data_IF_156109910113
#
_entry.id   IF_156109910113
#
_cell.length_a   1.000
_cell.length_b   1.000
_cell.length_c   1.000
_cell.angle_alpha   90.00
_cell.angle_beta   90.00
_cell.angle_gamma   90.00
#
_symmetry.space_group_name_H-M   'P 1'
#
loop_
_entity.id
_entity.type
_entity.pdbx_description
1 polymer ?
#
# COMPACT_ATOMS: atom_id res chain seq x y z
N UNK A 1 14.28 -22.05 20.22
CA UNK A 1 15.22 -21.41 20.99
C UNK A 1 16.49 -21.44 20.54
N UNK A 2 18.11 -20.76 20.64
CA UNK A 2 18.81 -20.60 19.38
C UNK A 2 19.84 -21.52 20.12
N UNK A 3 20.88 -22.61 19.19
CA UNK A 3 21.55 -23.26 19.76
C UNK A 3 23.07 -22.61 19.82
N UNK A 4 24.19 -22.81 20.80
CA UNK A 4 25.19 -21.80 20.99
C UNK A 4 26.28 -21.60 19.87
N UNK A 5 25.83 -22.80 19.05
CA UNK A 5 26.60 -22.70 17.32
C UNK A 5 25.52 -21.58 16.68
N UNK A 6 24.40 -21.39 16.83
CA UNK A 6 23.45 -20.48 15.89
C UNK A 6 24.02 -19.18 16.51
N UNK A 7 24.42 -19.11 17.64
CA UNK A 7 24.45 -17.97 18.61
C UNK A 7 26.08 -17.14 18.16
N UNK A 8 26.94 -18.21 18.02
CA UNK A 8 28.26 -18.03 17.65
C UNK A 8 28.39 -17.13 16.32
N UNK A 9 28.00 -18.10 15.61
CA UNK A 9 27.69 -17.76 13.70
C UNK A 9 26.70 -16.47 13.76
N UNK A 10 26.06 -16.15 14.29
CA UNK A 10 25.41 -15.05 14.50
C UNK A 10 26.39 -13.76 15.10
N UNK A 11 27.03 -13.81 15.67
CA UNK A 11 28.22 -12.57 17.12
C UNK A 11 29.07 -12.69 15.58
N UNK A 12 29.39 -13.66 15.11
CA UNK A 12 30.73 -13.92 13.87
C UNK A 12 30.22 -12.98 12.49
N UNK A 13 29.03 -13.35 12.36
CA UNK A 13 28.99 -12.48 10.97
C UNK A 13 28.37 -11.29 10.93
N UNK A 14 27.53 -10.65 12.26
CA UNK A 14 27.62 -9.21 12.69
C UNK A 14 28.80 -8.67 13.04
N UNK A 15 29.49 -9.28 13.56
CA UNK A 15 31.08 -8.57 13.43
C UNK A 15 32.05 -8.27 12.46
N UNK A 16 31.58 -9.21 11.30
CA UNK A 16 32.75 -9.25 10.02
C UNK A 16 31.65 -7.93 9.12
N UNK A 17 30.23 -8.43 9.11
CA UNK A 17 29.96 -6.56 8.37
C UNK A 17 29.68 -5.29 8.94
N UNK A 18 29.87 -5.57 10.26
CA UNK A 18 30.00 -4.48 11.02
C UNK A 18 31.92 -4.11 10.53
N UNK A 19 32.61 -5.00 10.44
CA UNK A 19 33.97 -4.21 10.33
C UNK A 19 34.10 -3.34 8.63
N UNK A 20 33.06 -4.25 7.84
CA UNK A 20 33.36 -3.71 6.76
C UNK A 20 32.75 -2.20 6.43
N UNK A 21 31.72 -1.96 7.42
CA UNK A 21 30.90 -0.76 7.44
C UNK A 21 32.23 -0.14 8.02
N UNK A 22 32.58 -0.21 9.39
CA UNK A 22 33.98 0.59 9.77
C UNK A 22 34.95 1.06 8.77
N UNK A 23 35.10 -0.05 8.10
CA UNK A 23 36.43 0.58 7.14
C UNK A 23 35.84 1.05 6.02
N UNK A 24 34.70 1.49 5.94
CA UNK A 24 34.20 2.53 4.91
C UNK A 24 34.44 1.62 3.51
N UNK A 25 34.07 0.18 3.65
CA UNK A 25 34.24 -0.79 2.38
C UNK A 25 32.93 -1.27 1.69
N UNK A 26 32.27 -0.75 2.71
CA UNK A 26 30.58 -1.09 2.92
C UNK A 26 29.71 0.04 3.14
N UNK A 27 28.71 0.78 2.37
CA UNK A 27 27.88 1.67 2.62
C UNK A 27 26.32 1.39 3.01
N UNK A 28 25.45 1.77 4.14
CA UNK A 28 24.04 1.49 3.92
C UNK A 28 23.16 1.75 2.77
N UNK A 29 23.53 3.08 1.34
CA UNK A 29 23.15 3.50 0.86
C UNK A 29 23.03 2.57 -0.53
N UNK A 30 24.39 1.74 -0.70
CA UNK A 30 24.52 0.43 -1.22
C UNK A 30 23.39 -1.02 -1.03
N UNK A 31 22.90 -1.01 -0.05
CA UNK A 31 22.25 -2.61 0.61
C UNK A 31 21.02 -1.96 -0.42
N UNK A 32 20.33 -2.85 -0.69
CA UNK A 32 18.77 -3.76 -0.76
C UNK A 32 18.67 -4.17 -0.23
N UNK A 33 17.95 -4.95 0.51
CA UNK A 33 17.45 -6.02 1.19
C UNK A 33 15.23 -6.14 0.62
N UNK A 34 15.34 -7.76 0.74
CA UNK A 34 14.25 -8.13 0.32
C UNK A 34 13.73 -9.27 1.01
N UNK A 35 12.35 -9.33 1.17
CA UNK A 35 11.75 -10.71 1.80
C UNK A 35 10.20 -10.90 1.54
N UNK A 36 10.02 -11.84 1.53
CA UNK A 36 8.21 -12.65 1.36
C UNK A 36 7.36 -12.62 2.79
N UNK A 37 6.39 -11.69 2.10
CA UNK A 37 5.55 -11.51 3.56
C UNK A 37 4.18 -12.17 2.78
N UNK A 38 3.27 -12.82 3.51
CA UNK A 38 2.21 -13.18 3.33
C UNK A 38 1.38 -11.93 3.83
N UNK A 39 0.39 -11.26 3.24
CA UNK A 39 -0.57 -9.98 3.45
C UNK A 39 -1.98 -10.82 3.23
N UNK A 40 -2.42 -10.40 4.17
CA UNK A 40 -3.84 -11.00 4.24
C UNK A 40 -5.05 -9.73 3.79
N UNK A 41 -5.87 -10.15 3.02
CA UNK A 41 -6.53 -8.82 2.61
C UNK A 41 -7.29 -8.19 3.72
N UNK A 42 -7.99 -9.52 5.18
CA UNK A 42 -8.53 -8.76 6.25
C UNK A 42 -7.60 -8.63 7.40
N UNK A 43 -7.25 -7.67 8.04
CA UNK A 43 -7.18 -7.02 9.28
C UNK A 43 -7.71 -8.22 10.22
N UNK A 44 -7.42 -9.26 11.07
CA UNK A 44 -7.89 -9.55 12.70
C UNK A 44 -6.64 -8.64 13.39
N UNK A 45 -7.42 -7.96 14.30
CA UNK A 45 -6.95 -7.18 15.04
C UNK A 45 -6.00 -7.93 16.32
N UNK A 46 -4.67 -7.69 16.60
CA UNK A 46 -3.99 -8.36 17.31
C UNK A 46 -4.68 -8.15 19.03
N UNK A 47 -4.38 -10.12 19.49
CA UNK A 47 -4.84 -9.62 20.96
C UNK A 47 -4.55 -8.68 21.89
N UNK A 48 -3.34 -7.79 21.46
CA UNK A 48 -3.14 -6.77 22.04
C UNK A 48 -3.55 -5.44 22.00
N UNK A 49 -4.84 -5.46 20.80
CA UNK A 49 -5.64 -4.36 20.57
C UNK A 49 -7.04 -4.80 21.52
N UNK A 50 -7.29 -5.91 21.88
CA UNK A 50 -8.38 -6.67 22.08
C UNK A 50 -7.87 -6.85 24.14
N UNK A 51 -7.39 -6.38 23.87
CA UNK A 51 -7.39 -5.60 25.39
C UNK A 51 -8.35 -5.15 26.13
N UNK A 52 -9.30 -5.63 26.80
CA UNK A 52 -10.33 -4.89 27.43
C UNK A 52 -10.41 -5.07 29.01
N UNK A 53 -10.55 -3.88 29.53
CA UNK A 53 -10.59 -4.43 31.13
C UNK A 53 -12.19 -4.91 31.18
N UNK A 54 -11.93 -5.86 32.04
CA UNK A 54 -13.20 -6.75 32.26
C UNK A 54 -13.65 -6.38 34.42
N UNK A 55 -14.79 -6.55 34.33
CA UNK A 55 -15.20 -6.58 35.39
C UNK A 55 -15.39 -7.96 35.88
N UNK A 56 -15.22 -7.82 37.50
CA UNK A 56 -15.12 -9.37 38.19
C UNK A 56 -16.77 -9.98 38.08
N UNK A 57 -16.43 -11.85 37.37
CA UNK A 57 -17.06 -12.34 36.74
C UNK A 57 -17.80 -12.33 35.37
N UNK A 58 -16.64 -11.04 34.66
CA UNK A 58 -17.86 -11.35 33.21
C UNK A 58 -16.15 -11.82 32.13
N UNK A 59 -16.88 -12.49 31.31
CA UNK A 59 -16.12 -13.35 29.94
C UNK A 59 -15.10 -12.04 29.16
N UNK A 60 -14.44 -11.91 28.67
CA UNK A 60 -13.61 -11.46 27.83
C UNK A 60 -14.19 -11.68 26.60
N UNK A 61 -14.06 -10.56 25.62
CA UNK A 61 -14.94 -10.50 24.57
C UNK A 61 -13.70 -11.81 23.48
N UNK A 62 -14.65 -12.75 22.62
CA UNK A 62 -14.12 -13.68 21.91
C UNK A 62 -12.96 -12.81 20.64
N UNK A 63 -11.84 -13.33 20.56
CA UNK A 63 -11.09 -12.83 19.75
C UNK A 63 -11.46 -13.88 18.75
N UNK A 64 -11.57 -13.56 17.50
CA UNK A 64 -11.71 -14.61 16.29
C UNK A 64 -10.56 -15.09 15.91
N UNK A 65 -10.73 -16.28 16.16
CA UNK A 65 -9.41 -16.95 15.70
C UNK A 65 -9.33 -17.08 13.99
N UNK A 66 -8.52 -16.98 13.20
CA UNK A 66 -8.05 -16.85 12.01
C UNK A 66 -8.46 -18.19 11.67
N UNK A 67 -9.14 -18.26 10.46
CA UNK A 67 -9.90 -19.40 9.32
C UNK A 67 -9.05 -19.62 8.90
N UNK A 68 -8.59 -21.21 8.80
CA UNK A 68 -7.11 -21.31 8.33
C UNK A 68 -7.28 -21.23 6.55
N UNK A 69 -8.35 -20.66 5.65
CA UNK A 69 -8.56 -20.22 4.28
C UNK A 69 -8.72 -18.67 4.13
N UNK A 70 -8.34 -17.78 5.19
CA UNK A 70 -8.67 -16.46 4.67
C UNK A 70 -7.60 -16.29 3.53
N UNK A 71 -8.10 -15.41 2.71
CA UNK A 71 -7.78 -14.81 1.39
C UNK A 71 -6.48 -14.40 1.59
N UNK A 72 -4.99 -14.11 1.12
CA UNK A 72 -3.94 -13.78 1.50
C UNK A 72 -3.30 -14.10 0.19
N UNK A 73 -2.56 -12.68 -0.18
CA UNK A 73 -1.63 -12.71 -1.42
C UNK A 73 -0.19 -12.64 -0.71
N UNK A 74 0.66 -13.35 -1.09
CA UNK A 74 2.22 -13.53 -0.95
C UNK A 74 2.57 -12.70 -1.92
N UNK A 75 3.77 -11.38 -1.02
CA UNK A 75 4.27 -10.39 -1.73
C UNK A 75 5.76 -10.69 -1.66
N UNK A 76 6.71 -10.43 -2.70
CA UNK A 76 8.21 -10.30 -2.46
C UNK A 76 8.52 -8.63 -2.60
N UNK A 77 8.92 -8.05 -1.35
CA UNK A 77 9.15 -6.93 -1.48
C UNK A 77 11.00 -6.62 -1.23
N UNK A 78 11.44 -5.88 -2.01
CA UNK A 78 13.00 -5.02 -2.18
C UNK A 78 13.07 -3.39 -1.44
N UNK A 79 13.88 -3.20 -0.69
CA UNK A 79 13.75 -1.33 -0.46
C UNK A 79 15.50 -1.65 -0.12
N UNK A 80 15.33 0.09 -0.29
CA UNK A 80 16.90 0.68 -0.04
C UNK A 80 16.70 1.48 0.96
N UNK A 81 17.93 2.41 1.49
CA UNK A 81 17.82 3.31 2.04
C UNK A 81 17.23 4.76 1.78
N UNK A 82 16.64 4.87 0.28
CA UNK A 82 15.88 5.90 -0.37
C UNK A 82 14.32 5.57 -0.59
N UNK A 83 14.17 3.94 -0.36
CA UNK A 83 12.78 3.39 -0.45
C UNK A 83 12.28 2.47 -1.28
N UNK A 84 11.10 2.01 -1.93
CA UNK A 84 10.99 0.72 -2.30
C UNK A 84 11.84 0.40 -3.72
N UNK A 85 11.99 -0.58 -3.82
CA UNK A 85 13.03 -0.84 -5.48
C UNK A 85 11.80 -1.88 -5.88
N UNK A 86 10.97 -2.98 -5.55
CA UNK A 86 10.20 -3.90 -6.12
C UNK A 86 9.15 -4.03 -5.28
N UNK A 87 8.04 -4.18 -5.48
CA UNK A 87 6.79 -4.84 -4.91
C UNK A 87 5.67 -5.44 -5.57
N UNK A 88 6.26 -6.57 -5.54
CA UNK A 88 5.79 -7.96 -6.46
C UNK A 88 4.49 -8.68 -6.00
N UNK A 89 3.51 -8.24 -6.54
CA UNK A 89 2.78 -9.86 -6.02
C UNK A 89 2.59 -11.23 -6.56
N UNK A 90 2.86 -11.99 -5.92
CA UNK A 90 3.37 -13.19 -6.26
C UNK A 90 1.90 -13.97 -6.85
N UNK A 91 0.99 -14.22 -8.44
CA UNK A 91 0.18 -14.96 -8.57
C UNK A 91 -0.63 -15.87 -7.50
N UNK A 92 -2.19 -16.65 -7.65
CA UNK A 92 -2.41 -17.08 -6.54
C UNK A 92 -1.66 -18.75 -6.83
N UNK A 93 -2.02 -19.38 -5.73
CA UNK A 93 -1.03 -21.23 -6.20
C UNK A 93 -0.07 -20.82 -6.56
N UNK A 94 0.77 -20.20 -6.46
CA UNK A 94 2.12 -20.21 -6.77
C UNK A 94 2.87 -20.22 -6.26
N UNK A 95 3.73 -20.87 -5.99
CA UNK A 95 5.07 -21.02 -4.43
C UNK A 95 6.66 -20.20 -5.90
N UNK A 96 7.26 -19.54 -4.49
CA UNK A 96 8.63 -18.81 -5.06
C UNK A 96 9.65 -19.81 -4.88
N UNK A 97 9.65 -20.70 -5.89
CA UNK A 97 11.45 -21.35 -6.17
C UNK A 97 12.37 -20.42 -6.53
N UNK A 98 13.30 -20.97 -6.67
CA UNK A 98 14.76 -20.05 -7.50
C UNK A 98 14.48 -19.42 -8.74
N UNK A 99 13.97 -20.67 -9.62
CA UNK A 99 13.07 -19.54 -11.21
C UNK A 99 12.54 -18.79 -11.34
N UNK A 100 11.59 -18.86 -10.22
CA UNK A 100 10.40 -17.48 -9.86
C UNK A 100 11.49 -16.24 -8.89
N UNK A 101 12.01 -16.91 -8.38
CA UNK A 101 12.86 -15.35 -7.88
C UNK A 101 13.42 -14.98 -8.63
N UNK A 102 14.61 -15.53 -9.51
CA UNK A 102 15.15 -14.88 -10.52
C UNK A 102 14.63 -13.88 -11.87
N UNK A 103 13.30 -14.49 -12.28
CA UNK A 103 12.52 -13.94 -13.01
C UNK A 103 11.84 -13.02 -12.62
N UNK A 104 11.46 -13.29 -12.26
CA UNK A 104 10.13 -12.28 -11.43
C UNK A 104 10.71 -11.45 -10.45
N UNK A 105 11.59 -11.41 -9.68
CA UNK A 105 12.26 -10.58 -8.64
C UNK A 105 13.46 -10.05 -8.91
N UNK A 106 14.28 -10.83 -9.22
CA UNK A 106 15.95 -10.19 -9.48
C UNK A 106 16.06 -9.50 -10.43
N UNK A 107 15.55 -9.91 -11.38
CA UNK A 107 15.89 -9.24 -12.78
C UNK A 107 14.82 -8.37 -12.71
N UNK A 108 14.10 -8.08 -12.40
CA UNK A 108 13.17 -6.59 -12.00
C UNK A 108 13.64 -5.26 -10.99
N UNK A 109 14.28 -6.00 -10.02
CA UNK A 109 15.42 -4.78 -8.88
C UNK A 109 16.54 -4.91 -10.13
N UNK A 110 17.03 -5.80 -10.58
CA UNK A 110 18.22 -5.47 -11.23
C UNK A 110 17.79 -4.45 -12.40
N UNK A 111 16.82 -4.23 -13.06
CA UNK A 111 16.53 -3.36 -14.11
C UNK A 111 16.08 -2.21 -13.15
N UNK A 112 15.33 -2.14 -12.04
CA UNK A 112 15.09 -0.87 -11.36
C UNK A 112 16.36 0.09 -10.87
N UNK A 113 17.68 -1.08 -10.43
CA UNK A 113 18.36 0.03 -9.39
C UNK A 113 19.39 0.19 -11.00
N UNK A 114 19.53 -0.37 -12.01
CA UNK A 114 20.02 0.40 -13.48
C UNK A 114 19.43 1.58 -13.89
N UNK A 115 17.91 1.84 -13.95
CA UNK A 115 17.56 3.41 -14.23
C UNK A 115 17.91 4.18 -13.35
N UNK A 116 18.69 4.05 -11.94
CA UNK A 116 18.70 4.82 -10.83
C UNK A 116 19.98 5.05 -11.02
N UNK A 117 20.83 4.15 -11.50
CA UNK A 117 22.54 4.58 -11.64
C UNK A 117 22.79 5.38 -12.70
N UNK A 118 23.89 6.29 -12.47
CA UNK A 118 24.70 6.87 -13.63
C UNK A 118 26.20 6.08 -14.42
N UNK A 119 26.11 4.85 -13.92
CA UNK A 119 26.92 3.87 -13.58
C UNK A 119 26.27 2.79 -15.07
N UNK A 120 26.33 1.98 -15.99
CA UNK A 120 25.30 1.15 -16.23
C UNK A 120 26.03 -0.34 -15.65
N UNK A 121 26.05 -0.53 -14.77
CA UNK A 121 26.22 -1.73 -14.10
C UNK A 121 25.90 -1.55 -12.38
N UNK A 122 26.21 -2.78 -11.42
CA UNK A 122 25.80 -3.09 -10.39
C UNK A 122 26.38 -2.89 -9.57
N UNK A 123 27.73 -3.04 -10.15
CA UNK A 123 28.89 -3.18 -8.97
C UNK A 123 28.43 -2.39 -7.69
N UNK A 124 29.01 -3.10 -6.63
CA UNK A 124 29.28 -2.87 -5.32
C UNK A 124 28.20 -3.17 -4.77
N UNK A 125 26.97 -3.04 -5.55
CA UNK A 125 25.28 -3.42 -5.04
C UNK A 125 25.70 -4.29 -4.13
N UNK A 126 25.25 -4.36 -2.91
CA UNK A 126 24.70 -5.61 -1.76
C UNK A 126 23.25 -6.28 -1.21
N UNK A 127 22.75 -7.51 -1.50
CA UNK A 127 21.68 -7.86 -1.41
C UNK A 127 21.67 -8.51 -0.15
N UNK A 128 20.32 -8.52 0.67
CA UNK A 128 20.42 -8.86 1.99
C UNK A 128 18.84 -9.33 1.89
N UNK A 129 19.17 -10.63 1.79
CA UNK A 129 17.94 -11.80 1.97
C UNK A 129 18.17 -13.11 2.80
N UNK A 130 17.41 -13.38 3.38
CA UNK A 130 17.72 -14.84 3.93
C UNK A 130 18.14 -16.08 3.91
N UNK A 131 18.41 -16.58 4.20
CA UNK A 131 18.68 -18.29 3.74
C UNK A 131 17.83 -19.47 2.90
N UNK A 132 16.69 -18.50 2.69
CA UNK A 132 15.31 -19.65 2.09
C UNK A 132 15.75 -20.15 0.99
N UNK A 133 15.31 -21.93 1.18
CA UNK A 133 15.91 -22.53 -0.07
C UNK A 133 16.00 -22.23 -1.48
N UNK A 134 14.94 -21.29 -2.37
CA UNK A 134 15.37 -20.67 -3.71
C UNK A 134 16.44 -19.56 -3.21
N UNK A 135 16.99 -18.85 -1.99
CA UNK A 135 17.55 -17.79 -2.34
C UNK A 135 18.64 -18.27 -1.89
N UNK A 136 19.21 -19.57 -1.18
CA UNK A 136 20.52 -20.04 -1.35
C UNK A 136 20.83 -21.16 -2.57
N UNK A 137 19.95 -20.86 -3.55
CA UNK A 137 19.85 -21.97 -4.60
C UNK A 137 20.89 -21.44 -5.56
N UNK A 138 21.84 -22.42 -6.42
CA UNK A 138 22.94 -22.59 -7.47
C UNK A 138 23.14 -21.10 -8.62
N UNK A 139 21.48 -21.36 -9.12
CA UNK A 139 21.24 -20.10 -10.39
C UNK A 139 20.80 -19.17 -9.44
N UNK A 140 20.65 -18.68 -7.81
CA UNK A 140 20.25 -17.72 -7.79
C UNK A 140 21.67 -17.22 -7.41
N UNK A 141 22.36 -17.81 -6.68
CA UNK A 141 23.83 -17.23 -6.36
C UNK A 141 24.34 -17.00 -7.46
N UNK A 142 24.56 -17.57 -9.10
CA UNK A 142 25.22 -17.30 -10.16
C UNK A 142 24.61 -16.22 -10.96
N UNK A 143 23.17 -15.86 -11.03
CA UNK A 143 22.67 -14.80 -11.39
C UNK A 143 23.13 -13.53 -10.83
N UNK A 144 22.94 -13.47 -9.40
CA UNK A 144 23.94 -12.52 -8.53
C UNK A 144 24.95 -11.91 -8.97
N UNK A 145 25.89 -13.18 -8.93
CA UNK A 145 27.43 -12.88 -8.98
C UNK A 145 27.51 -12.36 -10.63
N UNK A 146 26.78 -12.85 -11.62
CA UNK A 146 26.97 -12.81 -13.11
C UNK A 146 26.05 -11.28 -13.26
N UNK A 147 25.55 -11.06 -12.23
CA UNK A 147 25.24 -9.30 -12.58
C UNK A 147 26.10 -8.07 -11.57
N UNK A 148 26.93 -8.82 -10.72
CA UNK A 148 27.85 -8.60 -9.61
C UNK A 148 27.22 -7.81 -8.66
N UNK A 149 26.45 -8.44 -8.39
CA UNK A 149 25.61 -7.95 -6.67
C UNK A 149 26.78 -8.94 -5.78
N UNK A 150 26.62 -8.59 -4.66
CA UNK A 150 27.44 -9.36 -3.64
C UNK A 150 26.57 -9.53 -2.98
N UNK A 151 26.23 -10.94 -2.36
CA UNK A 151 25.57 -11.18 -1.36
C UNK A 151 25.99 -10.87 0.31
N UNK A 152 25.18 -10.30 0.69
CA UNK A 152 25.74 -9.78 2.56
C UNK A 152 25.23 -11.58 3.06
N UNK A 153 26.15 -11.78 3.82
CA UNK A 153 26.00 -12.85 4.79
C UNK A 153 24.74 -12.65 5.96
N UNK A 154 23.87 -13.40 5.84
CA UNK A 154 22.85 -13.24 6.73
C UNK A 154 22.87 -14.54 7.56
N UNK A 155 23.06 -14.65 9.22
CA UNK A 155 22.68 -15.90 9.85
C UNK A 155 21.25 -16.18 9.50
N UNK A 156 21.19 -17.48 9.87
CA UNK A 156 20.13 -18.58 10.48
C UNK A 156 19.75 -18.17 11.04
N UNK A 157 17.59 -18.26 11.08
CA UNK A 157 17.01 -17.93 12.49
C UNK A 157 17.11 -16.40 13.12
N UNK A 158 17.41 -15.75 11.73
CA UNK A 158 17.99 -13.90 12.21
C UNK A 158 17.22 -13.03 11.86
N UNK A 159 15.47 -13.11 12.11
CA UNK A 159 14.84 -12.09 11.75
C UNK A 159 14.89 -10.62 12.43
N UNK A 160 15.38 -10.26 13.38
CA UNK A 160 16.02 -9.44 13.93
C UNK A 160 17.32 -8.96 13.60
N UNK A 161 17.59 -9.09 12.73
CA UNK A 161 18.88 -9.08 11.47
C UNK A 161 18.50 -8.54 10.27
N UNK A 162 17.47 -9.07 10.02
CA UNK A 162 16.70 -8.75 9.03
C UNK A 162 15.73 -7.44 8.75
N UNK A 163 15.77 -6.08 7.75
CA UNK A 163 15.03 -5.31 7.72
C UNK A 163 13.63 -5.38 7.05
N UNK A 164 13.43 -6.06 6.43
CA UNK A 164 12.01 -6.50 6.10
C UNK A 164 11.35 -7.59 7.41
N UNK A 165 11.74 -8.02 8.42
CA UNK A 165 11.19 -8.73 9.49
C UNK A 165 11.27 -8.34 10.53
N UNK A 166 12.28 -7.18 11.14
CA UNK A 166 11.81 -5.99 12.22
C UNK A 166 11.78 -5.09 12.21
N UNK A 167 11.23 -4.79 11.02
CA UNK A 167 10.60 -3.64 10.66
C UNK A 167 9.21 -3.41 9.34
N UNK A 168 9.98 -3.72 8.61
CA UNK A 168 8.91 -3.63 7.01
C UNK A 168 7.34 -4.01 7.33
N UNK A 169 7.84 -5.23 7.48
CA UNK A 169 6.84 -6.48 7.25
C UNK A 169 5.19 -6.27 8.40
N UNK A 170 5.77 -5.54 9.47
CA UNK A 170 5.21 -5.14 10.39
C UNK A 170 4.74 -4.16 10.22
N UNK A 171 5.76 -2.65 9.80
CA UNK A 171 5.07 -1.69 9.95
C UNK A 171 3.83 -1.51 8.73
N UNK A 172 4.22 -2.12 7.29
CA UNK A 172 3.31 -2.37 6.33
C UNK A 172 1.86 -3.20 6.95
N UNK A 173 1.98 -4.47 7.70
CA UNK A 173 0.94 -4.63 8.34
C UNK A 173 0.14 -4.36 9.53
N UNK A 174 0.74 -3.46 10.02
CA UNK A 174 0.09 -2.35 11.08
C UNK A 174 -0.26 -1.25 10.31
N UNK A 175 -0.09 -0.95 9.10
CA UNK A 175 -0.98 0.26 8.22
C UNK A 175 -1.74 -0.02 7.14
N UNK A 176 -1.86 -1.22 7.09
CA UNK A 176 -2.64 -2.00 5.96
C UNK A 176 -3.84 -2.03 6.89
N UNK A 177 -5.27 -0.86 6.56
CA UNK A 177 -6.82 -1.48 7.11
C UNK A 177 -7.76 -2.51 6.39
N UNK A 178 -8.20 -2.99 6.75
CA UNK A 178 -9.20 -3.78 6.38
C UNK A 178 -9.68 -3.66 4.83
N UNK A 179 -9.31 -4.38 3.85
CA UNK A 179 -9.13 -4.67 2.40
C UNK A 179 -10.47 -5.93 2.26
N UNK A 180 -11.72 -5.55 2.23
CA UNK A 180 -12.70 -6.31 1.63
C UNK A 180 -12.29 -7.25 0.63
N UNK A 181 -11.22 -7.18 -0.24
CA UNK A 181 -10.84 -8.29 -1.86
C UNK A 181 -10.39 -7.20 -2.19
N UNK A 182 -9.09 -8.50 -3.20
CA UNK A 182 -8.26 -7.97 -4.39
C UNK A 182 -8.97 -6.42 -5.05
N UNK A 183 -10.39 -6.58 -5.23
CA UNK A 183 -10.80 -5.26 -5.67
C UNK A 183 -10.80 -3.86 -5.03
N UNK A 184 -10.48 -4.18 -3.60
CA UNK A 184 -10.40 -2.76 -3.09
C UNK A 184 -9.12 -2.41 -3.37
N UNK A 185 -8.11 -3.28 -3.61
CA UNK A 185 -6.61 -2.77 -3.83
C UNK A 185 -6.45 -2.02 -4.69
N UNK A 186 -7.36 -2.54 -5.66
CA UNK A 186 -7.24 -1.91 -7.38
C UNK A 186 -7.80 -0.58 -6.74
N UNK A 187 -7.44 0.55 -6.92
CA UNK A 187 -7.82 1.87 -6.91
C UNK A 187 -8.76 1.93 -8.59
N UNK A 188 -9.85 1.98 -8.29
CA UNK A 188 -10.06 2.91 -9.55
C UNK A 188 -9.74 4.35 -9.52
N UNK A 189 -9.84 4.58 -10.85
CA UNK A 189 -9.71 5.97 -11.35
C UNK A 189 -10.80 6.81 -12.00
N UNK A 190 -11.13 7.46 -11.32
CA UNK A 190 -12.29 8.26 -11.61
C UNK A 190 -11.81 9.40 -12.48
N UNK A 191 -12.68 10.11 -13.59
CA UNK A 191 -12.07 10.79 -14.18
C UNK A 191 -13.54 11.96 -14.90
N UNK A 192 -13.35 13.15 -14.09
CA UNK A 192 -14.80 13.91 -14.85
C UNK A 192 -14.79 14.02 -16.25
N UNK A 193 -16.08 13.97 -16.74
CA UNK A 193 -16.23 13.77 -18.26
C UNK A 193 -17.81 14.49 -18.20
N UNK A 194 -17.92 15.08 -17.40
CA UNK A 194 -19.41 15.98 -17.03
C UNK A 194 -19.55 16.92 -18.11
N UNK A 195 -18.73 17.84 -18.86
CA UNK A 195 -18.63 18.12 -20.08
C UNK A 195 -19.27 18.22 -21.26
N UNK A 196 -18.68 16.60 -21.58
CA UNK A 196 -18.94 16.40 -22.92
C UNK A 196 -20.16 15.19 -22.86
N UNK A 197 -20.52 14.41 -21.67
CA UNK A 197 -20.97 13.55 -21.50
C UNK A 197 -22.09 13.75 -20.21
N UNK A 198 -22.06 14.62 -19.32
CA UNK A 198 -22.80 14.53 -18.30
C UNK A 198 -22.53 13.42 -17.13
N UNK A 199 -21.27 12.89 -17.00
CA UNK A 199 -21.15 11.79 -15.69
C UNK A 199 -19.39 11.49 -15.54
N UNK A 200 -19.17 11.14 -14.62
CA UNK A 200 -18.59 10.64 -13.92
C UNK A 200 -17.87 9.16 -14.19
N UNK A 201 -16.51 9.34 -15.14
CA UNK A 201 -16.32 7.84 -15.75
C UNK A 201 -15.51 7.22 -14.65
N UNK A 202 -15.66 5.91 -14.66
CA UNK A 202 -15.04 4.63 -13.57
C UNK A 202 -13.95 3.84 -14.65
N UNK A 203 -12.42 4.05 -14.70
CA UNK A 203 -11.67 3.50 -15.91
C UNK A 203 -11.05 1.93 -15.65
N UNK A 204 -11.28 1.12 -16.12
CA UNK A 204 -10.61 0.10 -16.13
C UNK A 204 -9.63 -0.58 -15.82
N UNK A 205 -9.13 -1.36 -14.89
CA UNK A 205 -7.85 -1.93 -15.18
C UNK A 205 -7.15 -2.31 -16.23
N UNK A 206 -5.98 -2.16 -16.68
CA UNK A 206 -5.21 -2.49 -18.24
C UNK A 206 -6.35 -2.31 -19.43
N UNK A 207 -7.04 -1.50 -19.61
CA UNK A 207 -7.78 -1.50 -20.50
C UNK A 207 -7.94 -0.05 -21.06
N UNK A 208 -7.94 0.76 -21.83
CA UNK A 208 -8.54 2.25 -22.55
C UNK A 208 -9.93 2.49 -22.33
N UNK A 209 -10.82 1.49 -21.73
CA UNK A 209 -12.05 2.13 -22.01
C UNK A 209 -12.67 2.23 -20.49
N UNK A 210 -13.51 3.30 -20.15
CA UNK A 210 -14.28 3.49 -19.01
C UNK A 210 -15.40 2.78 -19.44
N UNK A 211 -16.29 2.86 -17.94
CA UNK A 211 -17.95 3.01 -18.00
C UNK A 211 -18.24 3.96 -17.00
N UNK A 212 -19.74 4.50 -17.28
CA UNK A 212 -20.61 5.26 -16.25
C UNK A 212 -20.62 4.95 -15.06
N UNK A 213 -19.95 6.12 -14.00
CA UNK A 213 -19.90 5.80 -12.67
C UNK A 213 -21.06 6.22 -11.99
N UNK A 214 -21.42 7.78 -12.04
CA UNK A 214 -22.32 8.65 -11.73
C UNK A 214 -23.14 9.11 -12.91
N UNK A 215 -24.25 9.71 -13.33
CA UNK A 215 -24.43 10.83 -14.21
C UNK A 215 -25.12 11.89 -13.63
N UNK A 216 -24.75 13.04 -13.75
CA UNK A 216 -24.86 14.75 -13.21
C UNK A 216 -25.07 15.57 -14.34
N UNK A 217 -25.94 16.50 -14.14
CA UNK A 217 -26.52 17.26 -14.75
C UNK A 217 -25.18 18.60 -14.97
N UNK A 218 -23.71 18.31 -15.18
CA UNK A 218 -22.88 18.81 -15.65
C UNK A 218 -21.27 18.53 -14.87
N UNK A 219 -20.48 19.56 -15.69
CA UNK A 219 -19.30 18.95 -14.74
C UNK A 219 -19.18 19.25 -13.29
N UNK A 220 -17.74 18.37 -12.92
CA UNK A 220 -17.66 17.97 -11.47
C UNK A 220 -16.72 18.88 -11.19
N UNK A 221 -16.54 20.14 -10.71
CA UNK A 221 -15.46 20.91 -10.53
C UNK A 221 -14.56 20.46 -9.64
N UNK A 222 -14.94 19.57 -8.69
CA UNK A 222 -14.01 18.74 -7.25
C UNK A 222 -14.77 18.08 -7.15
N UNK A 223 -13.71 16.42 -7.37
CA UNK A 223 -14.01 15.14 -7.68
C UNK A 223 -12.84 14.44 -6.18
N UNK A 224 -13.76 13.64 -5.21
CA UNK A 224 -13.37 12.84 -4.59
C UNK A 224 -14.01 11.95 -4.58
N UNK A 225 -12.97 10.80 -3.52
CA UNK A 225 -13.37 9.31 -3.91
C UNK A 225 -12.92 9.12 -2.05
N UNK A 226 -13.79 8.80 -0.81
CA UNK A 226 -13.59 8.82 0.29
C UNK A 226 -13.03 7.46 0.49
N UNK A 227 -13.09 6.84 1.95
CA UNK A 227 -12.15 5.51 1.82
C UNK A 227 -13.49 4.42 2.09
N UNK A 228 -15.05 4.56 1.95
CA UNK A 228 -16.22 3.65 1.98
C UNK A 228 -16.12 3.72 0.19
N UNK A 229 -15.89 4.10 -0.54
CA UNK A 229 -15.81 4.15 -2.08
C UNK A 229 -17.26 5.32 -2.45
N UNK A 230 -17.48 5.87 -2.04
CA UNK A 230 -18.80 7.14 -2.09
C UNK A 230 -17.18 8.11 -2.68
N UNK A 231 -18.13 8.48 -4.22
CA UNK A 231 -17.75 9.48 -4.59
C UNK A 231 -18.75 10.80 -4.79
N UNK A 232 -17.92 11.84 -4.46
CA UNK A 232 -18.57 12.98 -4.44
C UNK A 232 -18.03 14.30 -4.87
N UNK A 233 -18.59 14.94 -5.42
CA UNK A 233 -18.90 16.06 -6.64
C UNK A 233 -19.34 17.52 -6.57
N UNK A 234 -18.98 17.94 -6.62
CA UNK A 234 -18.92 19.42 -6.51
C UNK A 234 -19.24 19.99 -7.61
N UNK A 235 -20.67 20.53 -7.63
CA UNK A 235 -21.69 21.28 -8.87
C UNK A 235 -21.67 22.66 -8.73
N UNK A 236 -20.64 22.90 -8.97
CA UNK A 236 -20.00 24.68 -9.10
C UNK A 236 -21.11 25.93 -9.59
N UNK A 237 -22.37 25.32 -10.17
CA UNK A 237 -23.23 26.33 -11.18
C UNK A 237 -24.68 26.01 -10.32
N UNK A 238 -24.84 24.64 -10.21
CA UNK A 238 -25.77 24.59 -9.13
C UNK A 238 -25.58 25.00 -7.70
N UNK A 239 -24.47 25.16 -6.87
CA UNK A 239 -24.27 25.75 -5.82
C UNK A 239 -24.42 24.54 -4.74
N UNK A 240 -24.12 23.24 -5.32
CA UNK A 240 -24.25 22.26 -4.48
C UNK A 240 -23.05 21.04 -4.69
N UNK A 241 -22.80 19.80 -3.97
CA UNK A 241 -22.50 18.89 -3.54
C UNK A 241 -23.45 17.35 -3.57
N UNK A 242 -22.85 17.04 -4.72
CA UNK A 242 -23.55 15.53 -4.55
C UNK A 242 -22.44 14.39 -3.99
N UNK A 243 -23.18 13.27 -3.55
CA UNK A 243 -22.35 11.92 -3.99
C UNK A 243 -22.70 10.78 -4.32
N UNK A 244 -22.21 9.83 -4.81
CA UNK A 244 -22.75 8.53 -5.23
C UNK A 244 -22.07 7.33 -4.19
N UNK A 245 -22.85 6.42 -4.28
CA UNK A 245 -21.95 5.19 -3.43
C UNK A 245 -21.83 4.43 -4.39
N UNK A 246 -20.25 4.20 -4.68
CA UNK A 246 -20.23 3.01 -5.70
C UNK A 246 -20.06 1.87 -5.54
N UNK A 247 -20.80 1.01 -3.93
CA UNK A 247 -21.38 -0.63 -3.97
C UNK A 247 -22.14 -0.94 -3.89
N UNK A 248 -23.46 0.02 -4.30
CA UNK A 248 -24.30 -0.28 -4.40
C UNK A 248 -24.84 -0.97 -6.03
N UNK A 249 -23.77 -0.31 -7.25
CA UNK A 249 -23.57 -0.56 -8.53
C UNK A 249 -24.99 0.33 -8.94
N UNK A 250 -25.09 1.53 -8.41
CA UNK A 250 -26.78 2.25 -8.54
C UNK A 250 -25.69 3.92 -9.06
N UNK A 251 -25.80 4.10 -10.52
CA UNK A 251 -25.45 5.27 -10.58
C UNK A 251 -26.09 6.43 -10.22
N UNK A 252 -27.58 6.47 -9.58
CA UNK A 252 -27.95 7.92 -8.58
C UNK A 252 -26.91 8.10 -7.30
N UNK A 253 -27.12 9.76 -7.89
CA UNK A 253 -26.00 10.17 -6.33
C UNK A 253 -27.71 11.05 -6.02
N UNK A 254 -27.33 11.70 -4.32
CA UNK A 254 -27.89 12.39 -3.69
C UNK A 254 -27.03 13.72 -3.21
N UNK A 255 -27.92 14.72 -3.09
CA UNK A 255 -27.35 15.99 -2.92
C UNK A 255 -26.95 15.75 -1.09
N UNK A 256 -25.36 16.40 -0.57
CA UNK A 256 -24.59 16.16 0.87
C UNK A 256 -24.81 17.25 1.16
N UNK A 257 -24.59 18.52 -0.01
CA UNK A 257 -24.08 19.97 0.61
C UNK A 257 -24.73 20.91 -0.34
N UNK A 258 -24.84 21.56 0.19
CA UNK A 258 -25.62 23.05 -0.79
C UNK A 258 -27.41 22.56 -0.84
N UNK A 259 -28.27 23.89 -0.90
CA UNK A 259 -29.60 23.65 -1.12
C UNK A 259 -29.77 24.19 -2.03
N UNK A 260 -28.89 24.54 -3.41
CA UNK A 260 -29.18 25.15 -4.56
C UNK A 260 -29.29 26.53 -4.36
N UNK A 261 -29.33 27.40 -3.13
CA UNK A 261 -29.60 28.84 -2.78
C UNK A 261 -28.00 29.85 -3.04
N UNK A 262 -28.32 30.65 -3.44
CA UNK A 262 -27.04 31.03 -2.91
C UNK A 262 -27.24 32.65 -1.88
N UNK A 263 -26.64 32.29 -0.52
CA UNK A 263 -26.75 32.56 0.41
C UNK A 263 -25.93 32.66 1.45
N UNK A 264 -25.51 33.60 2.71
CA UNK A 264 -24.81 33.33 3.24
C UNK A 264 -24.61 32.31 4.76
N UNK A 265 -25.39 31.26 4.34
CA UNK A 265 -26.08 30.35 5.65
C UNK A 265 -25.42 29.17 5.62
N UNK A 266 -25.37 28.29 6.98
CA UNK A 266 -25.08 27.07 6.78
C UNK A 266 -25.06 26.08 6.27
N UNK A 267 -26.60 26.10 5.25
CA UNK A 267 -27.04 24.88 4.17
C UNK A 267 -26.67 25.21 3.08
N UNK A 268 -26.70 26.60 2.67
CA UNK A 268 -26.33 27.35 1.32
C UNK A 268 -24.61 27.29 0.89
N UNK A 269 -24.08 27.31 -0.32
CA UNK A 269 -23.41 27.18 -0.92
C UNK A 269 -23.63 28.44 -2.23
N UNK A 270 -22.09 28.88 -2.56
CA UNK A 270 -22.04 29.68 -3.90
C UNK A 270 -21.05 29.52 -4.37
N UNK A 271 -21.18 28.66 -5.55
CA UNK A 271 -20.28 28.58 -6.45
C UNK A 271 -19.33 27.19 -5.84
N UNK A 272 -19.33 26.00 -5.33
CA UNK A 272 -18.36 25.33 -4.60
C UNK A 272 -17.34 24.98 -5.91
N UNK A 273 -16.22 24.42 -4.99
CA UNK A 273 -15.08 23.93 -6.14
C UNK A 273 -14.62 22.93 -5.20
N UNK A 274 -13.25 23.26 -4.67
CA UNK A 274 -12.78 22.21 -3.76
C UNK A 274 -13.63 21.39 -2.61
N UNK A 275 -13.05 20.07 -3.07
CA UNK A 275 -13.80 19.31 -1.69
C UNK A 275 -12.77 18.27 -1.65
N UNK A 276 -13.10 17.92 0.18
CA UNK A 276 -12.16 16.96 0.69
C UNK A 276 -13.18 16.48 1.61
N UNK A 277 -13.25 14.75 2.14
CA UNK A 277 -13.76 13.86 2.84
C UNK A 277 -12.52 13.63 3.87
N UNK A 278 -12.61 13.79 5.35
CA UNK A 278 -11.84 12.97 5.88
C UNK A 278 -11.74 11.53 6.39
N UNK A 279 -11.06 11.14 7.51
CA UNK A 279 -10.84 9.57 7.72
C UNK A 279 -12.43 8.95 8.37
N UNK A 280 -12.90 10.45 8.70
CA UNK A 280 -14.25 10.10 9.90
C UNK A 280 -15.32 10.26 8.65
N UNK A 281 -15.14 10.81 7.58
CA UNK A 281 -16.47 10.35 6.37
C UNK A 281 -17.15 12.21 6.90
N UNK A 282 -16.24 13.52 7.61
CA UNK A 282 -16.63 14.73 7.47
C UNK A 282 -15.87 15.25 6.38
N UNK A 283 -17.12 16.09 5.54
CA UNK A 283 -16.97 16.79 3.89
C UNK A 283 -16.62 18.38 4.28
N UNK A 284 -15.59 18.77 3.83
CA UNK A 284 -15.44 20.21 3.69
C UNK A 284 -15.19 20.55 2.26
N UNK A 285 -15.93 21.87 2.23
CA UNK A 285 -16.61 22.49 0.74
C UNK A 285 -15.57 23.90 0.93
N UNK A 286 -15.10 23.80 0.26
CA UNK A 286 -14.64 25.59 -0.93
C UNK A 286 -16.06 25.82 -1.22
N UNK A 287 -16.52 26.91 -0.66
CA UNK A 287 -17.08 27.71 -0.84
C UNK A 287 -17.16 29.12 -1.13
N UNK A 288 -16.46 28.69 -3.06
CA UNK A 288 -15.87 29.87 -3.30
C UNK A 288 -16.01 31.61 -3.24
N UNK A 289 -17.02 31.72 -3.76
CA UNK A 289 -17.77 32.68 -3.90
C UNK A 289 -18.23 33.45 -2.41
N UNK A 290 -18.34 33.13 -1.66
CA UNK A 290 -18.33 33.31 -0.04
C UNK A 290 -17.08 33.20 0.60
N UNK A 291 -15.91 33.36 0.07
CA UNK A 291 -14.35 33.31 0.72
C UNK A 291 -14.54 32.03 2.35
N UNK A 292 -15.28 31.06 2.19
CA UNK A 292 -15.06 30.06 3.23
C UNK A 292 -15.04 28.82 2.97
N UNK A 293 -14.95 27.73 3.48
CA UNK A 293 -15.15 26.76 3.94
C UNK A 293 -16.06 26.38 4.63
N UNK A 294 -16.68 25.32 4.57
CA UNK A 294 -17.82 24.71 5.46
C UNK A 294 -17.78 23.31 6.40
N UNK A 295 -17.99 23.14 6.87
CA UNK A 295 -17.68 21.40 7.22
C UNK A 295 -19.59 20.69 7.15
N UNK A 296 -19.65 19.60 6.47
CA UNK A 296 -20.89 18.61 6.88
C UNK A 296 -20.70 16.99 7.44
N UNK A 297 -21.32 16.95 8.32
CA UNK A 297 -21.56 15.55 8.73
C UNK A 297 -22.07 14.90 7.24
N UNK A 298 -21.96 13.88 7.17
CA UNK A 298 -22.51 13.37 6.14
C UNK A 298 -22.21 11.48 6.09
#
# INVERSE_FOLDING_TARGET
>A
ELTDEQKQQRVQLCRENLAKFQTGSWRLCDIITGDETWIYHRQIHHKSKNASWIGDGESPTTVVRRSKFESKNLFSIFFKSNGPVLIHCVDEGKTIDHNYYIENCLKLVVKEILKQRRSADTKGIKLLHDNAGPHIHYDVINYLTEEGINIMPHPPYSPDLAPCDYWLNDCIKHNLTDQLNEKSLARDIYVDNGYSNSRVDKWTSNTTSSIPAMYMYGQCYGLFVDITNTLYCSLFTYHQVISNSQRQGSNAWTIVAGNGVVALTSASLYNPRGIFVDTNLNLYVADSENDRIISFVV
#
